data_IF_722918574185
#
_entry.id   IF_722918574185
#
_cell.length_a   1.000
_cell.length_b   1.000
_cell.length_c   1.000
_cell.angle_alpha   90.00
_cell.angle_beta   90.00
_cell.angle_gamma   90.00
#
_symmetry.space_group_name_H-M   'P 1'
#
loop_
_entity.id
_entity.type
_entity.pdbx_description
1 polymer ?
#
# COMPACT_ATOMS: atom_id res chain seq x y z
N UNK A 1 12.36 54.25 -15.11
CA UNK A 1 11.76 53.77 -15.73
C UNK A 1 11.46 52.22 -15.34
N UNK A 2 10.46 51.72 -14.49
CA UNK A 2 10.13 50.83 -13.92
C UNK A 2 9.76 49.65 -15.74
N UNK A 3 10.65 48.67 -15.76
CA UNK A 3 10.43 47.68 -16.45
C UNK A 3 8.75 47.37 -17.31
N UNK A 4 8.52 47.37 -18.64
CA UNK A 4 7.41 46.57 -18.46
C UNK A 4 7.27 45.45 -18.67
N UNK A 5 8.32 44.80 -18.76
CA UNK A 5 8.26 43.10 -18.00
C UNK A 5 7.77 42.47 -16.93
N UNK A 6 7.77 43.32 -16.06
CA UNK A 6 7.68 43.00 -14.69
C UNK A 6 6.20 43.11 -14.43
N UNK A 7 5.47 44.01 -14.73
CA UNK A 7 3.73 44.17 -15.29
C UNK A 7 3.25 43.63 -15.95
N UNK A 8 3.57 42.59 -16.78
CA UNK A 8 3.10 41.60 -17.78
C UNK A 8 3.26 40.42 -17.36
N UNK A 9 4.26 40.06 -16.16
CA UNK A 9 4.33 38.62 -15.26
C UNK A 9 3.47 38.75 -14.34
N UNK A 10 2.65 39.87 -13.70
CA UNK A 10 2.13 40.06 -12.39
C UNK A 10 1.16 39.97 -12.96
N UNK A 11 0.41 40.41 -13.89
CA UNK A 11 -1.01 40.22 -14.54
C UNK A 11 -1.21 39.54 -14.89
N UNK A 12 -0.65 38.33 -15.25
CA UNK A 12 -0.56 36.78 -15.87
C UNK A 12 -0.89 36.26 -14.68
N UNK A 13 -0.29 36.20 -13.72
CA UNK A 13 0.19 35.25 -12.51
C UNK A 13 -1.45 36.15 -11.46
N UNK A 14 -1.49 37.52 -11.31
CA UNK A 14 -2.83 37.53 -10.69
C UNK A 14 -3.99 37.08 -11.43
N UNK A 15 -4.30 37.31 -12.64
CA UNK A 15 -5.19 36.63 -14.20
C UNK A 15 -5.40 35.32 -13.79
N UNK A 16 -4.20 34.33 -13.50
CA UNK A 16 -4.40 32.95 -13.33
C UNK A 16 -4.91 32.35 -12.41
N UNK A 17 -4.74 33.08 -10.85
CA UNK A 17 -4.88 33.34 -9.53
C UNK A 17 -6.42 33.17 -9.32
N UNK A 18 -6.71 34.46 -9.58
CA UNK A 18 -8.33 34.93 -10.20
C UNK A 18 -9.20 34.03 -10.95
N UNK A 19 -9.05 33.17 -11.87
CA UNK A 19 -9.45 32.70 -12.29
C UNK A 19 -9.22 30.75 -11.70
N UNK A 20 -8.99 30.38 -11.39
CA UNK A 20 -8.74 28.86 -10.11
C UNK A 20 -9.42 29.75 -9.20
N UNK A 21 -9.49 30.76 -8.14
CA UNK A 21 -10.97 31.39 -7.17
C UNK A 21 -11.89 31.29 -7.79
N UNK A 22 -12.60 32.03 -9.13
CA UNK A 22 -13.49 32.29 -9.62
C UNK A 22 -14.42 30.72 -9.57
N UNK A 23 -13.64 29.52 -10.06
CA UNK A 23 -13.97 27.70 -10.73
C UNK A 23 -14.12 27.44 -8.98
N UNK A 24 -13.12 27.41 -8.43
CA UNK A 24 -13.74 27.03 -6.82
C UNK A 24 -14.65 27.47 -6.11
N UNK A 25 -14.76 28.55 -6.10
CA UNK A 25 -15.85 29.64 -5.49
C UNK A 25 -17.05 28.41 -5.26
N UNK A 26 -18.30 28.13 -6.35
CA UNK A 26 -19.38 27.86 -5.92
C UNK A 26 -19.05 26.04 -5.72
N UNK A 27 -18.15 25.46 -5.50
CA UNK A 27 -17.87 24.26 -5.28
C UNK A 27 -17.50 24.19 -3.81
N UNK A 28 -16.81 25.61 -3.53
CA UNK A 28 -16.25 25.57 -1.79
C UNK A 28 -17.49 26.37 -1.22
N UNK A 29 -18.31 27.20 -1.64
CA UNK A 29 -19.79 27.74 -0.82
C UNK A 29 -21.01 26.95 -0.80
N UNK A 30 -20.59 25.65 -1.19
CA UNK A 30 -21.67 23.77 -1.41
C UNK A 30 -21.28 23.26 -0.91
N UNK A 31 -21.75 23.38 0.60
CA UNK A 31 -20.89 22.30 1.64
C UNK A 31 -21.46 20.61 0.79
N UNK A 32 -22.39 20.47 0.24
CA UNK A 32 -23.03 19.48 -0.53
C UNK A 32 -22.14 18.85 -1.59
N UNK A 33 -21.86 20.04 -2.35
CA UNK A 33 -21.07 19.85 -3.77
C UNK A 33 -19.32 19.89 -3.08
N UNK A 34 -19.08 20.44 -2.42
CA UNK A 34 -17.97 20.13 -1.82
C UNK A 34 -17.40 18.81 -1.01
N UNK A 35 -18.45 18.15 -0.18
CA UNK A 35 -18.94 16.89 -0.30
C UNK A 35 -18.02 15.84 -0.84
N UNK A 36 -18.74 15.88 -1.89
CA UNK A 36 -19.50 14.81 -2.84
C UNK A 36 -17.57 14.88 -3.83
N UNK A 37 -17.24 16.36 -4.12
CA UNK A 37 -15.94 16.32 -5.17
C UNK A 37 -14.73 15.78 -4.01
N UNK A 38 -14.93 15.91 -2.78
CA UNK A 38 -13.74 15.69 -2.19
C UNK A 38 -14.24 14.42 -1.55
N UNK A 39 -15.42 13.50 -1.60
CA UNK A 39 -15.31 12.16 -1.84
C UNK A 39 -15.21 11.48 -2.95
N UNK A 40 -15.25 11.92 -4.03
CA UNK A 40 -14.87 11.28 -5.12
C UNK A 40 -13.47 11.37 -5.39
N UNK A 41 -12.88 12.32 -5.06
CA UNK A 41 -11.44 12.48 -4.72
C UNK A 41 -10.42 11.80 -4.23
N UNK A 42 -11.17 11.92 -2.98
CA UNK A 42 -10.52 11.48 -1.71
C UNK A 42 -10.58 9.59 -1.29
N UNK A 43 -11.91 9.72 -1.58
CA UNK A 43 -13.07 7.96 -0.97
C UNK A 43 -12.43 6.91 -1.63
N UNK A 44 -11.87 7.34 -3.08
CA UNK A 44 -11.26 5.99 -3.92
C UNK A 44 -10.29 5.91 -3.52
N UNK A 45 -10.12 5.13 -2.10
CA UNK A 45 -9.20 4.25 -1.54
C UNK A 45 -9.28 2.93 -1.92
N UNK A 46 -8.56 2.64 -3.61
CA UNK A 46 -8.70 1.48 -4.63
C UNK A 46 -8.44 0.39 -3.48
N UNK A 47 -9.09 -0.55 -3.55
CA UNK A 47 -9.34 -1.59 -2.26
C UNK A 47 -8.36 -2.20 -2.01
N UNK A 48 -7.30 -2.11 -3.40
CA UNK A 48 -5.83 -3.18 -3.51
C UNK A 48 -5.05 -2.64 -3.55
N UNK A 49 -5.35 -0.93 -3.57
CA UNK A 49 -3.65 -0.27 -3.04
C UNK A 49 -3.85 -0.01 -1.63
N UNK A 50 -5.00 0.12 -1.13
CA UNK A 50 -4.81 -0.10 0.59
C UNK A 50 -4.38 -1.45 1.30
N UNK A 51 -4.85 -2.49 0.22
CA UNK A 51 -4.49 -3.77 0.90
C UNK A 51 -2.82 -4.04 0.63
N UNK A 52 -2.38 -3.88 -0.80
CA UNK A 52 -1.09 -3.39 -0.62
C UNK A 52 -0.42 -2.43 0.11
N UNK A 53 -0.78 -1.44 0.66
CA UNK A 53 -0.16 -0.48 1.31
C UNK A 53 0.24 -1.29 2.59
N UNK A 54 -1.62 -1.82 3.11
CA UNK A 54 -1.13 -2.53 4.70
C UNK A 54 0.03 -4.01 4.67
N UNK A 55 0.31 -4.23 3.45
CA UNK A 55 0.80 -5.50 3.28
C UNK A 55 2.51 -5.06 2.78
N UNK A 56 2.77 -3.74 3.07
CA UNK A 56 3.94 -3.27 3.21
C UNK A 56 4.42 -3.11 4.16
N UNK A 57 3.57 -2.48 5.25
CA UNK A 57 4.10 -2.16 6.38
C UNK A 57 3.68 -3.63 7.21
N UNK A 58 2.85 -4.83 7.24
CA UNK A 58 3.00 -5.64 7.80
C UNK A 58 4.06 -6.57 7.88
N UNK A 59 5.06 -6.53 9.31
CA UNK A 59 6.07 -7.75 9.18
C UNK A 59 6.08 -8.38 10.64
N UNK A 60 6.80 -9.39 10.36
CA UNK A 60 6.28 -10.63 11.15
C UNK A 60 7.06 -10.67 12.57
N UNK A 61 5.72 -10.45 13.63
CA UNK A 61 6.09 -10.02 14.87
C UNK A 61 5.01 -10.66 15.65
N UNK A 62 5.60 -11.08 16.64
CA UNK A 62 5.03 -12.55 17.75
C UNK A 62 5.31 -13.99 16.66
N UNK A 63 3.94 -14.61 16.89
CA UNK A 63 3.97 -15.54 16.38
C UNK A 63 3.70 -15.73 14.84
N UNK A 64 4.26 -16.90 13.64
CA UNK A 64 3.82 -16.86 12.28
C UNK A 64 2.66 -16.88 12.04
N UNK A 65 2.07 -17.77 12.90
CA UNK A 65 0.78 -17.99 12.71
C UNK A 65 -0.29 -16.60 12.46
N UNK A 66 -0.05 -16.14 13.82
CA UNK A 66 -0.67 -14.49 13.56
C UNK A 66 -0.36 -13.83 12.52
N UNK A 67 0.88 -13.74 11.91
CA UNK A 67 1.55 -13.30 10.52
C UNK A 67 1.26 -14.20 9.37
N UNK A 68 1.14 -15.14 9.04
CA UNK A 68 0.55 -15.71 8.30
C UNK A 68 -0.83 -15.57 7.82
N UNK A 69 -2.38 -15.35 8.94
CA UNK A 69 -3.35 -14.91 9.21
C UNK A 69 -3.51 -13.86 8.66
N UNK A 70 -2.91 -12.74 9.33
CA UNK A 70 -3.04 -11.43 8.53
C UNK A 70 -3.22 -11.20 7.42
N UNK A 71 -1.62 -11.59 6.73
CA UNK A 71 -1.20 -11.83 5.07
C UNK A 71 -2.14 -12.44 4.45
N UNK A 72 -2.92 -13.30 4.83
CA UNK A 72 -3.58 -13.69 4.13
C UNK A 72 -4.91 -13.43 4.05
N UNK A 73 -5.65 -12.73 5.06
CA UNK A 73 -6.04 -11.45 4.72
C UNK A 73 -6.09 -10.53 4.11
N UNK A 74 -4.87 -9.86 4.00
CA UNK A 74 -4.87 -8.87 3.05
C UNK A 74 -4.17 -8.65 1.79
N UNK A 75 -3.74 -10.56 1.38
CA UNK A 75 -3.45 -10.66 0.20
C UNK A 75 -4.75 -10.86 -0.45
N UNK A 76 -5.27 -11.67 -0.28
CA UNK A 76 -7.14 -11.82 -0.69
C UNK A 76 -7.56 -10.57 -0.98
N UNK A 77 -7.19 -9.52 -0.80
CA UNK A 77 -7.54 -8.16 -1.17
C UNK A 77 -6.91 -7.26 -2.33
N UNK A 78 -6.03 -8.19 -2.71
CA UNK A 78 -4.84 -7.85 -4.03
C UNK A 78 -5.02 -8.78 -4.91
N UNK A 79 -4.99 -8.68 -6.26
CA UNK A 79 -4.70 -9.43 -7.58
C UNK A 79 -3.64 -10.51 -7.65
N UNK A 80 -2.56 -10.76 -6.78
CA UNK A 80 -1.49 -11.06 -6.48
C UNK A 80 -1.26 -12.84 -6.89
N UNK A 81 -0.52 -13.14 -8.06
CA UNK A 81 -0.54 -14.26 -8.38
C UNK A 81 0.60 -15.07 -6.95
N UNK A 82 0.42 -16.46 -6.83
CA UNK A 82 1.55 -16.99 -5.92
C UNK A 82 2.40 -17.02 -5.81
N UNK A 83 3.02 -16.63 -6.80
CA UNK A 83 4.83 -16.34 -6.62
C UNK A 83 4.96 -15.11 -6.34
N UNK A 84 4.37 -13.79 -6.59
CA UNK A 84 4.36 -12.94 -6.01
C UNK A 84 3.74 -12.72 -4.22
N UNK A 85 2.88 -13.58 -3.60
CA UNK A 85 2.46 -13.80 -2.27
C UNK A 85 3.72 -14.63 -1.79
N UNK A 86 4.27 -15.02 -2.53
CA UNK A 86 5.45 -16.47 -2.09
C UNK A 86 6.64 -15.23 -1.82
N UNK A 87 7.04 -14.59 -2.80
CA UNK A 87 8.22 -13.37 -2.95
C UNK A 87 8.24 -12.30 -1.76
N UNK A 88 6.83 -11.78 -1.64
CA UNK A 88 6.26 -11.35 -0.61
C UNK A 88 6.10 -11.31 0.56
N UNK A 89 5.68 -12.59 0.49
CA UNK A 89 5.67 -13.13 2.26
C UNK A 89 6.83 -13.37 2.58
N UNK A 90 7.96 -14.58 1.99
CA UNK A 90 9.12 -14.20 2.57
C UNK A 90 10.36 -13.34 2.74
N UNK A 91 10.09 -11.96 2.29
CA UNK A 91 10.45 -10.42 2.56
C UNK A 91 10.14 -10.10 3.61
N UNK A 92 8.96 -10.01 4.40
CA UNK A 92 8.83 -9.75 5.58
C UNK A 92 8.24 -10.56 6.54
N UNK A 93 9.47 -11.89 6.48
CA UNK A 93 9.83 -13.04 7.30
C UNK A 93 11.00 -12.40 8.17
N UNK A 94 10.78 -12.39 9.72
CA UNK A 94 12.44 -12.48 10.64
C UNK A 94 13.88 -13.35 9.49
N UNK A 95 14.71 -12.97 9.83
CA UNK A 95 15.96 -13.31 9.27
C UNK A 95 16.25 -14.91 9.69
N UNK A 96 15.90 -15.03 11.15
CA UNK A 96 16.18 -16.35 11.72
C UNK A 96 15.11 -17.72 10.53
N UNK A 97 13.83 -17.02 10.81
CA UNK A 97 12.63 -18.16 9.72
C UNK A 97 13.44 -17.84 8.37
N UNK A 98 13.77 -16.87 7.47
CA UNK A 98 14.12 -16.98 6.91
C UNK A 98 15.70 -18.08 6.18
N UNK A 99 16.78 -18.01 7.52
CA UNK A 99 17.65 -19.21 7.39
C UNK A 99 17.45 -20.26 7.54
N UNK A 100 16.08 -20.83 7.74
CA UNK A 100 15.73 -22.18 8.47
C UNK A 100 15.13 -22.56 7.09
N UNK A 101 14.51 -21.44 6.30
CA UNK A 101 13.70 -22.00 5.22
C UNK A 101 15.09 -22.19 4.00
N UNK A 102 15.70 -21.73 4.11
CA UNK A 102 16.82 -21.55 2.89
C UNK A 102 17.81 -23.00 3.25
N UNK A 103 17.77 -23.47 4.53
CA UNK A 103 18.05 -24.69 4.36
C UNK A 103 17.11 -26.04 3.95
N UNK A 104 16.10 -25.86 3.98
CA UNK A 104 15.11 -26.65 3.21
C UNK A 104 15.37 -26.81 1.83
N UNK A 105 14.81 -28.23 1.58
CA UNK A 105 15.68 -28.92 0.50
C UNK A 105 14.75 -28.52 -1.04
N UNK A 106 13.58 -27.87 -0.55
CA UNK A 106 12.37 -27.66 -1.92
C UNK A 106 11.49 -26.38 -1.24
N UNK A 107 11.29 -25.06 -1.85
CA UNK A 107 9.97 -24.46 -1.62
C UNK A 107 9.35 -25.00 -2.15
N UNK A 108 7.01 -24.96 -2.01
CA UNK A 108 6.30 -24.95 -2.88
C UNK A 108 6.18 -24.09 -3.24
N UNK A 109 5.45 -24.54 -4.75
CA UNK A 109 5.16 -23.15 -5.91
C UNK A 109 3.98 -22.93 -5.59
N UNK A 110 3.06 -23.54 -4.55
CA UNK A 110 1.41 -22.76 -4.29
C UNK A 110 1.99 -21.92 -2.88
N UNK A 111 1.10 -21.01 -2.45
CA UNK A 111 1.11 -20.30 -1.44
C UNK A 111 0.55 -20.65 -0.34
N UNK A 112 -0.25 -21.50 -0.77
CA UNK A 112 -0.99 -21.94 0.66
C UNK A 112 0.16 -23.40 1.05
N UNK A 113 0.55 -24.03 0.18
CA UNK A 113 1.68 -25.01 0.67
C UNK A 113 2.96 -24.19 1.08
N UNK A 114 3.18 -23.20 0.52
CA UNK A 114 4.65 -22.72 1.22
C UNK A 114 4.49 -22.07 2.64
N UNK A 115 3.36 -21.58 2.83
CA UNK A 115 2.99 -21.12 4.10
C UNK A 115 2.74 -22.23 5.32
N UNK A 116 2.25 -23.42 4.74
CA UNK A 116 2.15 -24.56 5.30
C UNK A 116 3.68 -24.76 5.89
N UNK A 117 4.28 -25.11 4.55
CA UNK A 117 5.85 -25.83 5.38
C UNK A 117 6.33 -24.75 6.04
N UNK A 118 6.27 -23.41 6.01
CA UNK A 118 7.04 -22.31 7.28
C UNK A 118 6.61 -22.91 8.29
N UNK A 119 5.21 -23.29 8.75
CA UNK A 119 4.87 -23.03 10.27
C UNK A 119 5.08 -24.71 10.70
N UNK A 120 5.36 -25.53 9.79
CA UNK A 120 5.87 -26.93 9.74
C UNK A 120 7.40 -26.89 9.91
N UNK A 121 8.51 -26.06 9.44
CA UNK A 121 9.83 -26.04 9.60
C UNK A 121 10.25 -25.36 11.09
N UNK A 122 8.95 -24.11 11.21
CA UNK A 122 9.42 -23.47 12.72
C UNK A 122 8.65 -23.89 14.09
N UNK A 123 8.03 -24.95 13.66
CA UNK A 123 7.43 -26.05 14.84
C UNK A 123 8.29 -27.56 15.18
N UNK A 124 9.46 -27.67 13.85
CA UNK A 124 10.20 -28.87 14.07
C UNK A 124 11.46 -28.37 14.98
N UNK A 125 12.03 -26.96 14.65
CA UNK A 125 13.07 -26.08 15.28
C UNK A 125 13.00 -25.83 16.54
N UNK A 126 11.67 -25.64 17.06
CA UNK A 126 11.22 -26.21 18.26
C UNK A 126 11.80 -26.95 19.49
N UNK A 127 12.10 -27.86 19.32
CA UNK A 127 12.07 -29.35 19.42
C UNK A 127 12.97 -29.85 19.54
N UNK A 128 13.98 -29.82 19.12
CA UNK A 128 15.47 -29.58 19.58
C UNK A 128 16.18 -28.80 19.95
#
# INVERSE_FOLDING_TARGET
MISLGLRFTVLSYVGAISNSVHKLRPILEDGVKFKTVFLAQFSSINPVQAATFKLNRLHHTGTISEFSARFRELASQTDWNDPSKISFYYSKLQDRIKDTIAQAASAPDSYEDYVNCVSFLIKGAQVN
#
